data_IF_963900685103
#
_entry.id   IF_963900685103
#
_cell.length_a   1.000
_cell.length_b   1.000
_cell.length_c   1.000
_cell.angle_alpha   90.00
_cell.angle_beta   90.00
_cell.angle_gamma   90.00
#
_symmetry.space_group_name_H-M   'P 1'
#
loop_
_entity.id
_entity.type
_entity.pdbx_description
1 polymer ?
#
# COMPACT_ATOMS: atom_id res chain seq x y z
N UNK A 1 -30.73 24.14 19.75
CA UNK A 1 -31.82 23.23 19.09
C UNK A 1 -30.96 23.24 17.48
N UNK A 2 -30.53 21.92 17.73
CA UNK A 2 -30.38 21.29 16.31
C UNK A 2 -29.05 20.84 15.51
N UNK A 3 -28.33 20.37 16.50
CA UNK A 3 -26.82 19.52 15.69
C UNK A 3 -26.67 18.45 16.06
N UNK A 4 -27.49 17.41 16.13
CA UNK A 4 -27.14 15.95 16.40
C UNK A 4 -27.63 14.92 14.93
N UNK A 5 -28.66 15.71 14.79
CA UNK A 5 -29.09 14.82 13.23
C UNK A 5 -28.26 15.30 12.11
N UNK A 6 -27.96 15.99 11.78
CA UNK A 6 -26.86 16.35 10.57
C UNK A 6 -25.90 15.58 10.49
N UNK A 7 -24.62 14.67 11.44
CA UNK A 7 -23.68 14.09 11.56
C UNK A 7 -24.31 12.74 10.87
N UNK A 8 -25.27 12.34 11.51
CA UNK A 8 -25.76 11.04 11.70
C UNK A 8 -26.14 10.59 10.01
N UNK A 9 -26.91 12.20 9.18
CA UNK A 9 -26.99 11.90 7.96
C UNK A 9 -25.86 11.78 7.22
N UNK A 10 -25.14 13.03 7.12
CA UNK A 10 -23.62 12.61 6.33
C UNK A 10 -22.67 11.23 6.29
N UNK A 11 -22.90 10.55 7.36
CA UNK A 11 -22.04 9.36 7.63
C UNK A 11 -22.83 8.29 7.34
N UNK A 12 -24.32 8.04 6.71
CA UNK A 12 -25.47 7.56 6.07
C UNK A 12 -25.08 7.29 4.42
N UNK A 13 -24.97 8.39 3.76
CA UNK A 13 -24.55 8.64 2.11
C UNK A 13 -23.41 7.71 1.74
N UNK A 14 -22.17 7.76 2.50
CA UNK A 14 -20.85 7.26 2.19
C UNK A 14 -21.00 5.65 2.08
N UNK A 15 -21.35 5.36 2.80
CA UNK A 15 -21.69 3.79 1.94
C UNK A 15 -22.34 3.29 2.96
N UNK A 16 -22.79 1.68 2.31
CA UNK A 16 -24.75 1.14 2.69
C UNK A 16 -24.41 -0.10 3.57
N UNK A 17 -23.17 -0.23 4.04
CA UNK A 17 -22.79 -1.00 5.22
C UNK A 17 -22.60 -0.48 6.89
N UNK A 18 -23.06 0.80 6.91
CA UNK A 18 -22.26 1.63 7.85
C UNK A 18 -22.99 0.79 8.86
N UNK A 19 -24.20 -0.10 9.38
CA UNK A 19 -24.60 -0.32 10.27
C UNK A 19 -23.64 -1.45 11.07
N UNK A 20 -22.87 -2.12 10.26
CA UNK A 20 -21.89 -2.83 11.27
C UNK A 20 -20.59 -2.21 12.11
N UNK A 21 -20.33 -1.00 11.56
CA UNK A 21 -19.19 -0.31 12.54
C UNK A 21 -20.23 0.85 13.07
N UNK A 22 -21.26 1.15 13.28
CA UNK A 22 -22.24 2.07 13.79
C UNK A 22 -21.94 2.04 15.40
N UNK A 23 -21.66 0.51 16.30
CA UNK A 23 -21.11 0.42 17.08
C UNK A 23 -19.81 0.87 18.05
N UNK A 24 -19.14 0.35 16.68
CA UNK A 24 -17.48 1.10 16.57
C UNK A 24 -17.15 2.36 17.30
N UNK A 25 -17.80 3.11 15.88
CA UNK A 25 -17.89 4.32 15.46
C UNK A 25 -18.68 5.12 16.79
N UNK A 26 -19.81 4.76 17.20
CA UNK A 26 -20.03 5.11 18.88
C UNK A 26 -18.97 5.49 20.05
N UNK A 27 -18.69 4.13 19.83
CA UNK A 27 -17.95 3.78 20.74
C UNK A 27 -16.49 4.55 20.96
N UNK A 28 -16.00 4.84 19.49
CA UNK A 28 -14.43 5.70 19.21
C UNK A 28 -15.15 7.24 19.93
N UNK A 29 -16.09 7.50 19.32
CA UNK A 29 -16.52 8.83 19.83
C UNK A 29 -16.79 9.23 20.92
N UNK A 30 -17.61 8.13 22.25
CA UNK A 30 -17.59 8.10 23.71
C UNK A 30 -16.01 8.40 24.21
N UNK A 31 -15.21 7.97 23.95
CA UNK A 31 -13.65 7.36 24.77
C UNK A 31 -12.91 8.60 23.56
N UNK A 32 -12.52 8.41 22.48
CA UNK A 32 -11.66 8.85 22.32
C UNK A 32 -11.69 10.37 22.02
N UNK A 33 -12.81 11.41 21.75
CA UNK A 33 -12.94 12.71 21.12
C UNK A 33 -13.10 13.29 22.95
N UNK A 34 -11.75 14.26 22.79
CA UNK A 34 -12.07 14.92 24.11
C UNK A 34 -12.42 16.36 23.98
N UNK A 35 -13.22 16.92 24.64
CA UNK A 35 -13.89 18.27 24.74
C UNK A 35 -13.17 19.45 24.94
N UNK A 36 -12.91 20.64 24.62
CA UNK A 36 -12.32 21.73 24.91
C UNK A 36 -11.75 21.98 26.20
N UNK A 37 -12.74 21.48 27.46
CA UNK A 37 -12.08 20.91 29.02
C UNK A 37 -11.20 19.90 29.16
N UNK A 38 -10.72 19.36 27.80
CA UNK A 38 -10.29 17.74 28.16
C UNK A 38 -10.91 16.45 28.56
N UNK A 39 -12.20 16.82 28.27
CA UNK A 39 -12.91 15.25 29.39
C UNK A 39 -13.51 14.92 28.33
N UNK A 40 -13.57 13.45 28.12
CA UNK A 40 -14.33 12.65 27.05
C UNK A 40 -15.66 12.81 27.42
N UNK A 41 -16.91 12.85 26.25
CA UNK A 41 -18.27 12.72 26.20
C UNK A 41 -19.06 11.89 27.23
N UNK A 42 -18.43 10.57 27.25
CA UNK A 42 -18.79 9.99 28.21
C UNK A 42 -19.18 10.05 29.54
N UNK A 43 -17.66 10.63 30.10
CA UNK A 43 -17.36 10.63 31.02
C UNK A 43 -18.15 12.36 31.95
N UNK A 44 -18.65 12.96 30.73
CA UNK A 44 -19.82 14.69 30.87
C UNK A 44 -20.90 14.05 31.39
N UNK A 45 -21.29 13.17 31.02
CA UNK A 45 -22.50 12.37 31.08
C UNK A 45 -22.78 11.51 32.39
N UNK A 46 -21.76 10.67 32.76
CA UNK A 46 -22.01 9.79 33.89
C UNK A 46 -21.44 9.82 34.74
N UNK A 47 -20.25 10.79 34.48
CA UNK A 47 -19.35 11.76 35.90
C UNK A 47 -18.22 10.35 36.08
N UNK A 48 -18.28 9.26 35.32
CA UNK A 48 -17.10 8.21 35.52
C UNK A 48 -16.66 8.12 34.15
N UNK A 49 -15.22 7.46 34.25
CA UNK A 49 -14.34 7.00 33.21
C UNK A 49 -15.08 5.89 32.37
N UNK A 50 -14.90 5.77 30.66
CA UNK A 50 -15.92 5.33 30.22
C UNK A 50 -15.20 3.77 30.64
N UNK A 51 -15.83 2.68 31.03
CA UNK A 51 -15.23 1.30 30.77
C UNK A 51 -14.91 1.07 29.77
N UNK A 52 -13.73 0.37 29.83
CA UNK A 52 -13.76 -0.66 28.54
C UNK A 52 -14.56 -1.95 29.08
N UNK A 53 -15.20 -1.95 27.22
CA UNK A 53 -16.07 -3.32 27.66
C UNK A 53 -15.29 -4.66 27.96
N UNK A 54 -15.71 -5.37 28.72
CA UNK A 54 -15.09 -6.05 28.96
C UNK A 54 -15.04 -7.66 27.85
N UNK A 55 -16.09 -7.30 27.17
CA UNK A 55 -15.58 -8.11 25.75
C UNK A 55 -14.56 -7.51 24.84
N UNK A 56 -14.37 -6.46 24.74
CA UNK A 56 -12.84 -6.30 23.88
C UNK A 56 -11.76 -5.85 24.84
N UNK A 57 -11.66 -6.52 26.07
CA UNK A 57 -10.49 -6.93 26.67
C UNK A 57 -10.09 -8.08 26.35
N UNK A 58 -11.58 -9.03 26.05
CA UNK A 58 -11.49 -10.76 26.54
C UNK A 58 -10.87 -11.07 25.08
N UNK A 59 -11.56 -10.17 23.80
CA UNK A 59 -11.43 -10.47 22.55
C UNK A 59 -9.76 -9.75 22.18
N UNK A 60 -9.02 -8.90 23.00
CA UNK A 60 -8.01 -8.57 22.70
C UNK A 60 -7.03 -9.79 23.30
N UNK A 61 -7.61 -10.17 24.41
CA UNK A 61 -6.58 -11.66 25.09
C UNK A 61 -6.80 -12.55 24.54
N UNK A 62 -7.70 -13.38 23.90
CA UNK A 62 -7.64 -14.45 22.70
C UNK A 62 -7.40 -14.29 21.61
N UNK A 63 -7.52 -12.99 21.17
CA UNK A 63 -6.44 -12.94 20.20
C UNK A 63 -4.98 -13.00 20.49
N UNK A 64 -4.49 -12.45 21.10
CA UNK A 64 -3.09 -12.56 21.51
C UNK A 64 -2.29 -13.95 22.22
N UNK A 65 -3.61 -14.69 23.23
CA UNK A 65 -3.58 -15.93 23.05
C UNK A 65 -3.99 -16.99 21.80
N UNK A 66 -4.61 -16.33 21.06
CA UNK A 66 -4.48 -17.45 19.77
C UNK A 66 -3.10 -17.04 18.66
N UNK A 67 -2.41 -15.85 18.89
CA UNK A 67 -1.28 -15.48 18.55
C UNK A 67 0.08 -16.56 18.90
N UNK A 68 0.17 -16.76 20.70
CA UNK A 68 0.64 -17.19 21.33
C UNK A 68 0.54 -18.79 21.36
N UNK A 69 -0.19 -19.57 20.77
CA UNK A 69 -0.68 -20.75 21.26
C UNK A 69 0.08 -21.84 20.24
N UNK A 70 1.00 -21.33 19.35
CA UNK A 70 2.16 -22.59 19.07
C UNK A 70 3.28 -21.40 18.46
N UNK A 71 4.00 -21.00 18.82
CA UNK A 71 5.14 -19.97 18.01
C UNK A 71 6.06 -20.42 17.52
N UNK A 72 6.17 -21.90 18.05
CA UNK A 72 7.40 -22.74 16.97
C UNK A 72 6.67 -22.82 15.56
N UNK A 73 5.58 -23.45 15.38
CA UNK A 73 4.87 -23.61 13.92
C UNK A 73 4.35 -22.36 13.39
N UNK A 74 4.10 -21.94 14.27
CA UNK A 74 4.13 -20.37 13.35
C UNK A 74 5.26 -19.58 12.95
N UNK A 75 6.71 -19.66 13.68
CA UNK A 75 7.88 -19.12 13.31
C UNK A 75 8.34 -20.00 12.20
N UNK A 76 7.63 -21.11 12.15
CA UNK A 76 8.28 -22.34 10.90
C UNK A 76 7.40 -22.08 9.51
N UNK A 77 6.51 -22.15 10.17
CA UNK A 77 5.55 -21.58 8.87
C UNK A 77 6.10 -20.00 7.99
N UNK A 78 6.27 -19.03 9.05
CA UNK A 78 6.60 -18.16 8.57
C UNK A 78 8.04 -18.03 7.66
N UNK A 79 8.93 -18.85 8.47
CA UNK A 79 10.12 -19.46 7.56
C UNK A 79 10.05 -20.16 6.09
N UNK A 80 9.34 -20.94 6.27
CA UNK A 80 8.92 -21.74 5.01
C UNK A 80 8.35 -20.24 3.88
N UNK A 81 7.47 -20.06 4.34
CA UNK A 81 6.49 -18.51 3.33
C UNK A 81 8.17 -17.63 3.07
N UNK A 82 8.67 -17.15 3.58
CA UNK A 82 10.21 -16.74 3.19
C UNK A 82 10.42 -17.29 2.14
N UNK A 83 11.25 -18.22 2.88
CA UNK A 83 11.86 -19.04 1.40
C UNK A 83 11.21 -19.46 0.17
N UNK A 84 9.97 -19.62 0.42
CA UNK A 84 9.07 -19.75 -1.38
C UNK A 84 9.37 -18.27 -1.41
N UNK A 85 8.98 -17.03 -1.35
CA UNK A 85 9.39 -15.82 -1.68
C UNK A 85 10.78 -15.43 -2.16
N UNK A 86 11.82 -15.93 -1.70
CA UNK A 86 13.08 -15.85 -2.11
C UNK A 86 13.17 -17.03 -3.39
N UNK A 87 13.13 -18.23 -3.78
CA UNK A 87 12.79 -18.38 -4.53
C UNK A 87 11.99 -18.39 -6.26
N UNK A 88 11.22 -17.72 -5.47
CA UNK A 88 10.01 -17.16 -6.55
C UNK A 88 11.11 -15.75 -7.07
N UNK A 89 11.59 -15.18 -5.96
CA UNK A 89 12.64 -13.73 -6.77
C UNK A 89 13.79 -14.15 -7.36
N UNK A 90 14.31 -15.33 -7.18
CA UNK A 90 15.57 -15.64 -7.93
C UNK A 90 14.87 -16.37 -9.14
N UNK A 91 13.84 -16.99 -9.28
CA UNK A 91 13.42 -17.20 -10.61
C UNK A 91 13.22 -16.04 -11.72
N UNK A 92 12.62 -14.99 -10.73
CA UNK A 92 12.28 -13.36 -11.60
C UNK A 92 13.79 -13.22 -12.12
N UNK A 93 14.50 -13.21 -11.67
CA UNK A 93 15.73 -12.81 -11.71
C UNK A 93 16.25 -13.55 -13.19
N UNK A 94 16.58 -14.42 -12.73
CA UNK A 94 16.95 -16.00 -13.55
C UNK A 94 16.14 -15.14 -15.40
N UNK A 95 14.65 -15.23 -15.11
CA UNK A 95 14.13 -15.09 -16.59
C UNK A 95 14.43 -13.59 -16.65
N UNK A 96 14.14 -12.81 -16.09
CA UNK A 96 14.53 -11.66 -16.64
C UNK A 96 16.39 -11.16 -17.26
N UNK A 97 17.64 -11.93 -16.66
CA UNK A 97 18.35 -12.24 -16.97
C UNK A 97 18.15 -12.52 -18.46
N UNK A 98 17.78 -14.02 -18.89
CA UNK A 98 17.57 -14.92 -19.82
C UNK A 98 16.86 -13.61 -21.01
N UNK A 99 15.99 -12.88 -20.47
CA UNK A 99 15.26 -12.06 -21.90
C UNK A 99 16.09 -10.81 -22.11
N UNK A 100 16.85 -10.14 -21.06
CA UNK A 100 17.66 -8.91 -21.71
C UNK A 100 19.03 -9.89 -22.57
N UNK A 101 19.06 -10.78 -22.08
CA UNK A 101 20.22 -11.61 -23.16
C UNK A 101 19.58 -11.99 -24.29
N UNK A 102 18.71 -12.46 -24.46
CA UNK A 102 17.68 -12.41 -25.75
C UNK A 102 17.67 -11.64 -27.00
N UNK A 103 17.30 -10.64 -26.17
CA UNK A 103 16.49 -9.46 -26.92
C UNK A 103 18.18 -8.82 -26.92
N UNK A 104 19.68 -8.39 -26.51
CA UNK A 104 20.63 -8.25 -27.10
C UNK A 104 21.19 -9.00 -28.29
N UNK A 105 20.91 -10.53 -27.57
CA UNK A 105 21.34 -10.77 -29.13
C UNK A 105 20.56 -10.68 -30.41
N UNK A 106 19.51 -10.57 -30.30
CA UNK A 106 18.56 -10.13 -31.17
C UNK A 106 18.71 -9.03 -32.40
N UNK A 107 18.75 -8.15 -31.13
CA UNK A 107 19.04 -6.72 -31.41
C UNK A 107 20.86 -6.79 -32.30
N UNK A 108 21.26 -7.23 -31.60
CA UNK A 108 23.20 -7.31 -31.87
C UNK A 108 23.04 -7.92 -33.46
N UNK A 109 22.34 -9.10 -33.82
CA UNK A 109 21.91 -9.60 -35.07
C UNK A 109 21.40 -8.50 -35.97
N UNK A 110 20.88 -7.34 -36.02
CA UNK A 110 20.10 -7.02 -36.67
C UNK A 110 21.02 -5.59 -37.20
N UNK A 111 22.28 -5.19 -36.55
CA UNK A 111 22.88 -3.94 -36.43
C UNK A 111 23.56 -4.14 -37.76
N UNK A 112 23.31 -3.68 -38.67
CA UNK A 112 24.27 -3.56 -40.01
C UNK A 112 25.18 -2.62 -39.80
N UNK A 113 26.39 -2.95 -39.99
CA UNK A 113 27.46 -2.23 -39.84
C UNK A 113 27.44 -1.35 -41.27
N UNK A 114 27.37 0.16 -40.66
CA UNK A 114 27.61 1.31 -41.64
C UNK A 114 28.79 2.00 -41.72
N UNK A 115 29.22 2.15 -42.92
CA UNK A 115 30.37 2.91 -42.91
C UNK A 115 29.88 4.53 -43.91
N UNK A 116 30.75 5.14 -42.87
CA UNK A 116 30.73 6.42 -42.93
C UNK A 116 31.62 7.25 -43.53
N UNK A 117 31.64 7.93 -44.66
CA UNK A 117 32.50 9.19 -45.12
C UNK A 117 32.62 10.51 -45.27
N UNK A 118 33.57 10.92 -44.98
CA UNK A 118 33.78 12.63 -45.22
C UNK A 118 32.94 13.19 -45.70
N UNK A 119 31.78 13.97 -45.27
CA UNK A 119 31.12 14.86 -46.05
C UNK A 119 29.65 14.45 -45.98
N UNK A 120 29.40 12.91 -45.63
CA UNK A 120 28.30 12.15 -45.26
C UNK A 120 27.43 13.06 -43.89
N UNK A 121 26.20 13.89 -44.24
CA UNK A 121 24.99 13.96 -43.58
C UNK A 121 25.09 13.00 -42.43
N UNK A 122 25.25 12.64 -41.38
CA UNK A 122 24.48 11.12 -40.55
C UNK A 122 23.71 11.88 -39.09
N UNK A 123 22.76 10.93 -38.56
CA UNK A 123 21.94 11.52 -37.56
C UNK A 123 22.47 11.02 -36.40
N UNK A 124 23.21 11.76 -35.75
CA UNK A 124 23.50 11.30 -34.05
C UNK A 124 22.33 11.26 -33.34
N UNK A 125 21.73 9.79 -32.63
CA UNK A 125 20.84 9.70 -31.45
C UNK A 125 22.11 9.85 -30.17
N UNK A 126 21.06 10.85 -29.15
CA UNK A 126 22.06 10.98 -28.41
C UNK A 126 21.06 10.55 -27.20
N UNK A 127 21.22 9.48 -26.52
CA UNK A 127 20.24 8.64 -25.21
C UNK A 127 20.51 9.40 -24.37
N UNK A 128 20.67 10.46 -24.18
CA UNK A 128 20.92 11.66 -22.60
C UNK A 128 19.86 12.15 -23.43
N UNK A 129 20.43 13.16 -24.38
CA UNK A 129 18.64 14.19 -25.11
C UNK A 129 17.94 13.59 -25.72
N UNK A 130 16.68 12.67 -24.92
CA UNK A 130 15.68 12.43 -25.10
C UNK A 130 15.01 13.72 -25.84
N UNK A 131 15.39 13.61 -27.27
CA UNK A 131 14.75 14.44 -28.11
C UNK A 131 13.00 14.21 -27.74
N UNK A 132 12.25 15.58 -27.58
CA UNK A 132 11.17 16.16 -27.43
C UNK A 132 10.49 15.59 -28.80
N UNK A 133 8.93 15.08 -29.10
CA UNK A 133 8.77 15.48 -30.59
C UNK A 133 8.45 16.46 -30.73
N UNK A 134 9.23 17.10 -31.87
CA UNK A 134 9.76 18.66 -32.09
C UNK A 134 10.75 18.34 -33.16
N UNK A 135 10.11 18.66 -34.61
CA UNK A 135 11.08 18.80 -35.76
C UNK A 135 12.04 19.74 -34.68
N UNK A 136 13.30 19.51 -35.11
CA UNK A 136 14.70 20.39 -35.27
C UNK A 136 14.73 21.23 -36.80
N UNK A 137 14.50 21.60 -36.66
CA UNK A 137 15.30 22.75 -38.06
C UNK A 137 16.74 23.00 -38.01
N UNK A 138 17.06 22.28 -38.94
CA UNK A 138 18.52 22.91 -39.70
C UNK A 138 18.51 24.23 -40.78
N UNK A 139 19.57 24.98 -39.62
CA UNK A 139 20.24 26.33 -40.51
C UNK A 139 20.94 25.87 -41.59
#
# INVERSE_FOLDING_TARGET
MGEPIFVIEVLKLCCPNMSKHLDEALWAYRTTFKTPIGTSPYNLVFGKACPLSVELEHNAYWATKKLNFDMQATGEKRLLQLNELDEFRLQAYKNAKIYKEKTKRWHDKKIVERRFELGQYVLLFNSRLKLFPGKLKSH
#
